data_IF_758460429448
#
_entry.id   IF_758460429448
#
_cell.length_a   1.000
_cell.length_b   1.000
_cell.length_c   1.000
_cell.angle_alpha   90.00
_cell.angle_beta   90.00
_cell.angle_gamma   90.00
#
_symmetry.space_group_name_H-M   'P 1'
#
loop_
_entity.id
_entity.type
_entity.pdbx_description
1 polymer ?
#
# COMPACT_ATOMS: atom_id res chain seq x y z
N UNK A 1 -0.35 -19.65 1.76
CA UNK A 1 -1.46 -18.57 1.50
C UNK A 1 -2.12 -17.78 2.26
N UNK A 2 -2.29 -16.59 1.57
CA UNK A 2 -2.81 -15.14 1.77
C UNK A 2 -4.17 -15.22 2.06
N UNK A 3 -5.36 -16.45 1.83
CA UNK A 3 -6.37 -16.06 2.02
C UNK A 3 -7.44 -14.67 2.01
N UNK A 4 -6.75 -14.27 1.03
CA UNK A 4 -7.23 -12.90 0.33
C UNK A 4 -8.22 -13.37 -0.83
N UNK A 5 -9.28 -12.76 -1.49
CA UNK A 5 -9.84 -12.96 -2.44
C UNK A 5 -9.38 -11.49 -3.32
N UNK A 6 -10.00 -11.54 -4.38
CA UNK A 6 -9.97 -10.64 -5.75
C UNK A 6 -10.70 -9.43 -5.01
N UNK A 7 -11.48 -9.29 -3.98
CA UNK A 7 -12.36 -8.65 -3.26
C UNK A 7 -11.74 -7.92 -2.43
N UNK A 8 -10.84 -8.50 -1.15
CA UNK A 8 -9.59 -8.13 -0.56
C UNK A 8 -8.46 -7.17 -1.34
N UNK A 9 -8.39 -7.42 -2.17
CA UNK A 9 -7.29 -7.26 -3.07
C UNK A 9 -7.82 -5.33 -3.77
N UNK A 10 -9.45 -5.74 -4.21
CA UNK A 10 -9.98 -4.19 -4.75
C UNK A 10 -9.57 -3.89 -3.48
N UNK A 11 -10.22 -3.80 -2.36
CA UNK A 11 -10.59 -3.33 -0.94
C UNK A 11 -9.25 -2.15 -0.98
N UNK A 12 -7.76 -3.15 -0.90
CA UNK A 12 -6.77 -2.34 -0.49
C UNK A 12 -6.11 -1.42 -1.94
N UNK A 13 -6.47 -2.13 -2.90
CA UNK A 13 -6.03 -0.92 -4.31
C UNK A 13 -7.09 0.28 -3.92
N UNK A 14 -8.70 0.02 -3.78
CA UNK A 14 -9.09 1.10 -3.49
C UNK A 14 -8.75 2.22 -1.95
N UNK A 15 -8.71 1.76 -1.07
CA UNK A 15 -7.45 2.37 0.29
C UNK A 15 -6.30 3.22 -0.25
N UNK A 16 -5.41 2.57 -1.29
CA UNK A 16 -4.49 2.93 -1.25
C UNK A 16 -4.53 3.95 -2.45
N UNK A 17 -5.54 3.96 -3.38
CA UNK A 17 -5.72 5.01 -4.47
C UNK A 17 -6.03 6.20 -3.95
N UNK A 18 -6.99 5.91 -2.63
CA UNK A 18 -7.54 7.37 -2.41
C UNK A 18 -6.62 7.94 -1.01
N UNK A 19 -5.63 7.24 -0.99
CA UNK A 19 -4.51 8.10 -0.15
C UNK A 19 -3.39 9.02 -0.97
N UNK A 20 -3.48 8.09 -2.05
CA UNK A 20 -2.59 8.69 -2.79
C UNK A 20 -3.04 9.64 -3.52
N UNK A 21 -4.18 10.08 -4.00
CA UNK A 21 -4.95 11.58 -3.97
C UNK A 21 -5.07 11.96 -3.18
N UNK A 22 -5.32 11.64 -1.89
CA UNK A 22 -5.32 13.06 -0.66
C UNK A 22 -4.09 13.51 -0.22
N UNK A 23 -2.72 12.56 -0.87
CA UNK A 23 -1.34 13.64 -0.48
C UNK A 23 -0.77 13.98 -1.53
N UNK A 24 -1.60 14.18 -2.69
CA UNK A 24 -1.51 14.48 -3.93
C UNK A 24 -0.06 13.76 -4.23
N UNK A 25 0.28 12.36 -4.72
CA UNK A 25 1.23 11.84 -5.11
C UNK A 25 1.25 10.96 -5.97
N UNK A 26 1.91 10.94 -7.13
CA UNK A 26 1.84 10.40 -8.16
C UNK A 26 2.34 8.63 -7.67
N UNK A 27 1.44 7.88 -8.35
CA UNK A 27 2.08 6.03 -7.98
C UNK A 27 3.38 5.81 -9.16
N UNK A 28 4.27 5.46 -9.05
CA UNK A 28 5.36 5.15 -9.77
C UNK A 28 5.27 3.85 -10.29
N UNK A 29 5.25 2.83 -9.71
CA UNK A 29 5.24 1.28 -9.62
C UNK A 29 3.69 0.22 -8.19
N UNK A 30 3.41 -0.57 -8.66
CA UNK A 30 2.82 -1.32 -7.79
C UNK A 30 3.74 -3.21 -8.32
N UNK A 31 3.37 -3.16 -6.89
CA UNK A 31 4.00 -4.72 -6.74
C UNK A 31 3.76 -5.75 -5.80
N UNK A 32 3.38 -6.75 -5.97
CA UNK A 32 2.80 -8.22 -5.07
C UNK A 32 4.47 -8.49 -4.22
N UNK A 33 4.96 -8.38 -3.67
CA UNK A 33 6.20 -8.91 -3.16
C UNK A 33 5.78 -10.37 -1.84
N UNK A 34 6.14 -11.36 -2.26
CA UNK A 34 6.19 -12.77 -1.68
C UNK A 34 7.32 -12.73 -0.54
N UNK A 35 7.43 -12.23 0.60
CA UNK A 35 8.31 -12.64 1.49
C UNK A 35 7.53 -12.64 2.90
N UNK A 36 7.25 -14.21 3.09
CA UNK A 36 6.67 -14.84 3.84
C UNK A 36 5.09 -14.73 4.24
N UNK A 37 4.74 -14.18 3.28
CA UNK A 37 3.47 -13.71 4.00
C UNK A 37 2.57 -12.56 2.88
N UNK A 38 2.83 -12.29 1.89
CA UNK A 38 2.51 -11.45 0.65
C UNK A 38 2.17 -10.24 1.35
N UNK A 39 2.84 -9.13 0.62
CA UNK A 39 2.87 -7.53 0.28
C UNK A 39 2.65 -7.10 -0.47
N UNK A 40 1.59 -5.84 -0.45
CA UNK A 40 1.27 -5.30 -1.53
C UNK A 40 1.95 -4.11 -1.35
N UNK A 41 3.02 -3.33 -2.26
CA UNK A 41 3.92 -2.76 -2.21
C UNK A 41 3.58 -1.50 -3.37
N UNK A 42 2.98 -0.07 -3.07
CA UNK A 42 2.63 0.85 -3.58
C UNK A 42 3.91 1.75 -4.05
N UNK A 43 5.45 2.25 -4.97
CA UNK A 43 6.11 3.43 -5.28
C UNK A 43 5.48 4.27 -5.51
N UNK A 44 6.03 5.21 -5.00
CA UNK A 44 5.44 6.85 -5.17
C UNK A 44 6.13 7.46 -5.61
N UNK A 45 6.38 8.24 -6.77
CA UNK A 45 7.12 9.08 -7.13
C UNK A 45 7.46 10.46 -6.33
N UNK A 46 8.37 10.62 -4.84
CA UNK A 46 7.86 10.84 -3.69
C UNK A 46 9.99 11.29 -3.56
N UNK A 47 10.49 12.47 -3.30
CA UNK A 47 11.58 12.42 -2.06
C UNK A 47 10.99 12.81 -0.56
N UNK A 48 10.19 13.24 -0.29
CA UNK A 48 9.75 13.57 0.94
C UNK A 48 9.12 12.60 1.73
N UNK A 49 9.73 11.81 2.83
CA UNK A 49 9.98 10.77 3.74
C UNK A 49 8.82 11.11 4.83
N UNK A 50 8.85 12.27 5.09
CA UNK A 50 7.90 12.35 6.29
C UNK A 50 6.42 11.52 5.68
N UNK A 51 6.10 12.51 4.16
CA UNK A 51 5.08 12.14 3.69
C UNK A 51 4.72 10.73 3.64
N UNK A 52 5.91 9.82 3.28
CA UNK A 52 5.75 8.43 3.37
C UNK A 52 5.34 7.59 4.76
N UNK A 53 5.55 8.29 5.68
CA UNK A 53 5.29 7.92 7.14
C UNK A 53 3.84 8.30 7.44
N UNK A 54 3.54 9.41 7.04
CA UNK A 54 1.84 10.06 7.05
C UNK A 54 1.18 9.00 6.34
N UNK A 55 1.37 8.73 4.91
CA UNK A 55 0.69 8.17 4.14
C UNK A 55 0.43 6.53 4.73
N UNK A 56 1.67 6.04 4.98
CA UNK A 56 1.38 4.73 5.56
C UNK A 56 1.16 4.55 7.10
N UNK A 57 0.87 5.43 7.97
CA UNK A 57 0.28 5.77 9.42
C UNK A 57 -1.77 5.72 9.11
N UNK A 58 -1.59 6.19 8.36
CA UNK A 58 -3.38 6.57 7.33
C UNK A 58 -3.56 5.11 6.71
N UNK A 59 -2.71 4.27 5.84
CA UNK A 59 -2.80 3.32 5.44
C UNK A 59 -3.59 1.90 6.55
N UNK A 60 -2.50 2.31 7.72
CA UNK A 60 -2.80 1.34 8.94
C UNK A 60 -4.09 1.49 9.46
N UNK A 61 -4.30 2.85 9.95
CA UNK A 61 -5.80 3.03 10.42
C UNK A 61 -7.15 2.67 9.81
N UNK A 62 -6.91 2.89 7.87
CA UNK A 62 -7.91 2.17 7.22
C UNK A 62 -7.98 1.21 7.05
N UNK A 63 -6.79 0.42 7.21
CA UNK A 63 -7.00 -1.02 7.20
C UNK A 63 -7.51 -1.68 7.91
N UNK A 64 -6.99 -1.43 9.36
CA UNK A 64 -7.58 -1.94 10.93
C UNK A 64 -8.90 -1.39 10.44
N UNK A 65 -9.33 -0.69 10.36
CA UNK A 65 -11.34 -0.11 10.35
C UNK A 65 -11.80 -0.93 9.45
N UNK A 66 -11.40 -1.52 8.20
CA UNK A 66 -11.89 -2.45 7.45
C UNK A 66 -12.08 -3.80 7.79
N UNK A 67 -13.05 -4.76 8.30
CA UNK A 67 -13.17 -5.68 8.89
C UNK A 67 -13.28 -7.01 7.80
N UNK A 68 -13.83 -6.26 6.61
CA UNK A 68 -13.65 -7.41 5.61
C UNK A 68 -12.09 -7.97 5.32
N UNK A 69 -11.29 -6.85 5.75
CA UNK A 69 -9.67 -7.43 5.86
C UNK A 69 -9.07 -8.86 6.65
N UNK A 70 -10.14 -8.59 8.12
CA UNK A 70 -9.38 -9.51 8.91
C UNK A 70 -9.19 -10.97 8.58
N UNK A 71 -10.01 -11.37 7.44
CA UNK A 71 -9.10 -12.64 7.24
C UNK A 71 -8.46 -12.80 6.05
N UNK A 72 -8.02 -11.42 5.42
CA UNK A 72 -6.82 -11.35 4.42
C UNK A 72 -5.17 -11.37 5.10
N UNK A 73 -4.51 -12.51 5.08
CA UNK A 73 -3.02 -12.19 5.29
C UNK A 73 -2.52 -11.61 4.36
N UNK A 74 -2.54 -9.80 4.11
CA UNK A 74 -1.89 -9.03 3.36
C UNK A 74 -1.61 -7.71 3.51
N UNK A 75 -0.33 -7.30 3.72
CA UNK A 75 0.31 -6.38 4.18
C UNK A 75 0.66 -5.22 3.15
N UNK A 76 -0.16 -3.98 3.28
CA UNK A 76 0.15 -2.84 2.47
C UNK A 76 1.02 -2.03 2.58
N UNK A 77 2.05 -1.15 1.89
CA UNK A 77 2.44 -0.29 2.40
C UNK A 77 3.77 0.58 1.34
N UNK A 78 3.11 1.86 1.12
CA UNK A 78 3.83 2.97 0.32
C UNK A 78 5.28 3.00 0.60
N UNK A 79 6.15 3.45 -0.48
CA UNK A 79 7.76 3.24 -0.58
C UNK A 79 8.20 4.15 -1.30
N UNK A 80 9.05 5.26 -1.50
CA UNK A 80 9.48 5.93 -2.28
C UNK A 80 10.20 5.57 -3.29
N UNK A 81 9.97 5.76 -4.57
CA UNK A 81 10.59 5.43 -5.71
C UNK A 81 12.24 4.90 -6.01
N UNK A 82 12.38 3.58 -6.05
CA UNK A 82 14.00 3.61 -6.01
C UNK A 82 14.60 3.79 -7.09
N UNK A 83 15.35 5.14 -6.62
CA UNK A 83 16.57 5.32 -7.79
C UNK A 83 17.51 4.19 -8.23
N UNK A 84 17.24 3.97 -9.16
CA UNK A 84 18.54 2.93 -9.75
C UNK A 84 19.51 3.89 -10.43
N UNK A 85 20.78 4.41 -9.69
CA UNK A 85 21.17 5.09 -9.90
C UNK A 85 22.24 4.30 -10.93
N UNK A 86 22.18 5.07 -12.48
CA UNK A 86 23.02 4.06 -13.54
C UNK A 86 24.25 4.95 -13.59
#
# INVERSE_FOLDING_TARGET
MTNCSDYHIELIVNICSNIIRKYNQEPDSLRLEIIAGGHYVIGVDTDNLDKIVDMNFELADRIVAESELDSCKLVALFRPRRRINK
#
